data_IF_385853356798
#
_entry.id   IF_385853356798
#
_cell.length_a   1.000
_cell.length_b   1.000
_cell.length_c   1.000
_cell.angle_alpha   90.00
_cell.angle_beta   90.00
_cell.angle_gamma   90.00
#
_symmetry.space_group_name_H-M   'P 1'
#
loop_
_entity.id
_entity.type
_entity.pdbx_description
1 polymer ?
#
# COMPACT_ATOMS: atom_id res chain seq x y z
N UNK A 1 3.04 -1.91 -1.45
CA UNK A 1 2.85 -1.03 -2.19
C UNK A 1 3.39 0.47 -0.66
N UNK A 2 2.50 0.15 0.25
CA UNK A 2 2.92 0.99 2.13
C UNK A 2 3.55 0.58 2.56
N UNK A 3 4.34 -0.39 2.46
CA UNK A 3 5.30 -1.14 2.85
C UNK A 3 6.67 0.25 2.85
N UNK A 4 6.73 1.07 2.19
CA UNK A 4 7.72 2.16 2.13
C UNK A 4 7.15 3.04 3.34
N UNK A 5 6.27 3.28 3.69
CA UNK A 5 5.09 4.29 4.79
C UNK A 5 5.93 3.44 6.19
N UNK A 6 5.76 2.12 5.86
CA UNK A 6 6.17 1.41 6.83
C UNK A 6 7.50 1.96 7.69
N UNK A 7 8.39 1.84 6.63
CA UNK A 7 9.75 1.61 6.80
C UNK A 7 10.39 3.06 6.83
N UNK A 8 9.54 4.05 6.29
CA UNK A 8 9.83 5.21 6.71
C UNK A 8 9.36 5.94 8.61
N UNK A 9 8.21 4.94 8.86
CA UNK A 9 7.90 5.24 10.16
C UNK A 9 9.46 4.65 11.46
N UNK A 10 9.71 3.18 10.28
CA UNK A 10 10.98 3.29 11.25
C UNK A 10 12.03 3.41 11.28
N UNK A 11 12.57 4.20 10.46
CA UNK A 11 13.67 5.12 10.24
C UNK A 11 13.41 6.38 10.78
N UNK A 12 12.51 6.59 11.23
CA UNK A 12 11.99 8.08 12.14
C UNK A 12 11.98 7.75 14.21
N UNK A 13 12.15 6.62 14.24
CA UNK A 13 11.78 5.78 15.31
C UNK A 13 13.48 5.84 16.11
N UNK A 14 13.41 6.61 16.91
CA UNK A 14 14.56 6.65 17.85
C UNK A 14 15.22 5.25 18.78
N UNK A 15 14.49 4.28 19.00
CA UNK A 15 13.87 3.18 19.66
C UNK A 15 14.45 2.28 18.69
N UNK A 16 15.45 1.15 18.88
CA UNK A 16 15.75 0.17 18.35
C UNK A 16 14.67 -1.00 18.74
N UNK A 17 13.54 -1.44 17.66
CA UNK A 17 12.91 -2.35 17.78
C UNK A 17 13.67 -3.67 17.43
N UNK A 18 12.80 -4.99 17.88
CA UNK A 18 13.16 -6.40 17.51
C UNK A 18 11.91 -6.47 16.07
N UNK A 19 12.38 -7.01 15.04
CA UNK A 19 11.65 -6.53 13.84
C UNK A 19 11.74 -8.51 13.37
N UNK A 20 10.40 -9.43 13.23
CA UNK A 20 10.23 -10.21 12.20
C UNK A 20 9.25 -10.05 11.56
N UNK A 21 9.36 -10.63 10.01
CA UNK A 21 8.96 -10.23 9.37
C UNK A 21 8.48 -12.25 9.12
N UNK A 22 7.03 -12.07 9.33
CA UNK A 22 6.86 -13.14 8.79
C UNK A 22 6.77 -14.10 6.84
N UNK A 23 7.46 -15.25 7.34
CA UNK A 23 7.78 -15.40 5.84
C UNK A 23 6.39 -16.08 5.32
N UNK A 24 6.09 -14.97 3.91
CA UNK A 24 5.10 -15.33 2.90
C UNK A 24 6.10 -15.21 1.40
N UNK A 25 5.34 -15.99 0.38
CA UNK A 25 5.65 -15.42 -1.11
C UNK A 25 6.21 -13.78 -1.20
N UNK A 26 5.63 -13.30 -0.65
CA UNK A 26 5.44 -11.47 -0.93
C UNK A 26 6.20 -10.55 0.01
N UNK A 27 7.32 -11.44 0.47
CA UNK A 27 8.15 -10.47 1.75
C UNK A 27 9.49 -9.68 0.85
N UNK A 28 9.50 -10.25 -0.52
CA UNK A 28 10.73 -9.56 -1.03
C UNK A 28 11.04 -7.70 -1.26
N UNK A 29 9.76 -7.56 -1.50
CA UNK A 29 9.94 -5.50 -1.38
C UNK A 29 10.15 -5.65 0.08
N UNK A 30 9.71 -5.31 1.32
CA UNK A 30 9.44 -5.35 2.66
C UNK A 30 11.08 -5.66 2.97
N UNK A 31 11.69 -6.37 2.54
CA UNK A 31 12.84 -7.02 2.96
C UNK A 31 14.46 -6.37 2.68
N UNK A 32 13.89 -5.92 0.76
CA UNK A 32 14.89 -5.45 0.36
C UNK A 32 14.78 -3.59 0.97
N UNK A 33 13.96 -3.42 1.18
CA UNK A 33 13.42 -1.92 1.48
C UNK A 33 14.43 -1.80 3.18
N UNK A 34 13.73 -2.57 4.05
CA UNK A 34 14.46 -2.64 5.29
C UNK A 34 16.07 -2.80 5.50
N UNK A 35 16.69 -3.57 4.18
CA UNK A 35 18.13 -3.76 4.36
C UNK A 35 18.90 -2.68 3.78
N UNK A 36 18.22 -2.09 2.73
CA UNK A 36 18.61 -0.77 1.71
C UNK A 36 18.81 0.85 3.13
N UNK A 37 17.45 0.03 4.40
CA UNK A 37 17.43 1.26 5.41
C UNK A 37 18.37 1.16 6.56
N UNK A 38 19.60 -0.18 6.32
CA UNK A 38 20.01 -0.33 7.53
C UNK A 38 19.06 -0.83 8.67
N UNK A 39 17.69 -1.72 8.77
CA UNK A 39 17.14 -1.52 10.20
C UNK A 39 17.15 -3.40 9.86
N UNK A 40 17.74 -3.56 10.92
CA UNK A 40 17.74 -4.98 11.23
C UNK A 40 16.63 -6.01 11.70
N UNK A 41 16.28 -6.96 10.66
CA UNK A 41 15.19 -7.91 10.72
C UNK A 41 15.55 -9.33 10.85
N UNK A 42 14.71 -10.26 11.64
CA UNK A 42 14.37 -11.88 10.86
C UNK A 42 13.57 -12.22 10.28
N UNK A 43 13.54 -13.10 9.33
CA UNK A 43 12.67 -13.52 8.72
C UNK A 43 12.46 -15.29 9.04
N UNK A 44 10.95 -15.49 9.54
CA UNK A 44 10.64 -16.77 9.73
C UNK A 44 9.31 -17.22 9.78
N UNK A 45 9.16 -18.54 9.65
CA UNK A 45 8.24 -19.20 9.70
C UNK A 45 6.63 -18.64 10.59
N UNK A 46 5.66 -18.53 10.42
CA UNK A 46 5.00 -18.64 11.36
C UNK A 46 4.73 -19.41 12.38
N UNK A 47 5.79 -19.63 13.78
CA UNK A 47 5.29 -20.37 14.73
C UNK A 47 4.80 -19.71 16.00
N UNK A 48 3.63 -19.90 16.46
CA UNK A 48 3.59 -19.52 17.80
C UNK A 48 3.93 -19.25 18.76
N UNK A 49 4.75 -20.51 19.38
CA UNK A 49 5.56 -20.67 20.04
C UNK A 49 7.20 -19.62 20.04
N UNK A 50 7.98 -19.47 18.79
CA UNK A 50 8.68 -18.82 18.74
C UNK A 50 8.24 -17.45 18.61
N UNK A 51 7.31 -16.51 18.24
CA UNK A 51 6.87 -15.53 17.88
C UNK A 51 6.42 -14.71 19.65
N UNK A 52 5.58 -15.38 20.20
CA UNK A 52 5.63 -15.25 21.81
C UNK A 52 6.10 -15.06 22.27
N UNK A 53 7.49 -15.73 22.55
CA UNK A 53 8.71 -16.10 23.48
C UNK A 53 9.73 -14.92 22.85
N UNK A 54 9.86 -14.80 22.15
CA UNK A 54 11.17 -13.48 21.19
C UNK A 54 11.05 -12.16 22.55
N UNK A 55 12.01 -11.98 23.03
CA UNK A 55 12.32 -10.84 23.60
C UNK A 55 13.56 -10.15 22.87
N UNK A 56 13.45 -9.01 22.33
CA UNK A 56 14.58 -8.10 21.09
C UNK A 56 15.99 -8.57 22.07
N UNK A 57 17.04 -8.03 21.34
CA UNK A 57 18.58 -8.55 21.23
C UNK A 57 18.96 -7.99 22.67
N UNK A 58 18.36 -6.74 23.08
CA UNK A 58 18.69 -6.30 24.41
C UNK A 58 17.34 -6.90 25.44
N UNK A 59 16.92 -7.48 25.70
CA UNK A 59 15.94 -8.49 26.41
C UNK A 59 14.46 -7.26 26.71
N UNK A 60 14.33 -6.72 25.69
CA UNK A 60 13.59 -5.94 25.27
C UNK A 60 11.92 -6.51 24.90
N UNK A 61 10.65 -6.10 25.72
CA UNK A 61 9.55 -6.92 24.89
C UNK A 61 8.84 -6.43 23.63
N UNK A 62 9.37 -5.15 24.02
CA UNK A 62 8.69 -5.05 22.15
C UNK A 62 9.42 -5.11 21.21
N UNK A 63 8.64 -6.19 20.01
CA UNK A 63 8.54 -6.21 18.99
C UNK A 63 8.04 -5.52 18.48
N UNK A 64 8.16 -5.82 16.73
CA UNK A 64 7.17 -5.57 14.92
C UNK A 64 7.33 -6.85 14.52
N UNK A 65 5.69 -7.12 14.55
CA UNK A 65 6.25 -8.66 13.42
C UNK A 65 5.33 -7.75 12.25
N UNK A 66 6.01 -8.34 10.89
CA UNK A 66 4.89 -7.51 9.95
C UNK A 66 4.84 -9.16 9.25
N UNK A 67 3.63 -8.80 8.86
CA UNK A 67 2.61 -9.89 7.75
C UNK A 67 2.14 -9.07 6.54
N UNK A 68 3.16 -9.65 5.05
CA UNK A 68 3.19 -9.29 4.14
C UNK A 68 2.00 -9.66 3.33
N UNK A 69 0.90 -9.28 3.04
CA UNK A 69 -0.77 -9.54 2.17
C UNK A 69 -0.15 -9.93 0.70
N UNK A 70 -0.62 -10.82 -0.08
CA UNK A 70 -0.42 -10.44 -1.44
C UNK A 70 -0.50 -9.77 -1.98
N UNK A 71 0.07 -9.19 -2.93
CA UNK A 71 -0.52 -7.79 -3.93
C UNK A 71 -1.51 -8.37 -5.08
N UNK A 72 -2.01 -7.32 -5.49
CA UNK A 72 -3.29 -7.13 -6.44
C UNK A 72 -4.38 -7.78 -5.65
N UNK A 73 -4.61 -7.67 -4.03
CA UNK A 73 -6.19 -7.95 -3.72
C UNK A 73 -6.55 -6.62 -3.85
N UNK A 74 -6.26 -5.38 -3.85
CA UNK A 74 -7.19 -4.40 -4.09
C UNK A 74 -7.68 -4.21 -5.30
N UNK A 75 -8.05 -5.11 -6.25
CA UNK A 75 -8.72 -5.12 -6.94
C UNK A 75 -10.09 -5.82 -6.73
N UNK A 76 -10.06 -7.18 -5.96
CA UNK A 76 -11.55 -7.26 -5.37
C UNK A 76 -11.69 -7.11 -3.78
N UNK A 77 -12.44 -6.32 -3.63
CA UNK A 77 -12.31 -5.97 -2.51
C UNK A 77 -12.55 -6.37 -1.74
N UNK A 78 -13.78 -7.78 -1.75
CA UNK A 78 -14.58 -8.49 -0.72
C UNK A 78 -13.18 -9.44 -0.25
N UNK A 79 -12.58 -9.72 -1.61
CA UNK A 79 -11.31 -10.73 -1.04
C UNK A 79 -10.39 -10.50 -0.17
N UNK A 80 -9.56 -8.96 -0.39
CA UNK A 80 -9.17 -8.31 -0.01
C UNK A 80 -9.61 -8.21 1.41
N UNK A 81 -11.03 -7.80 2.07
CA UNK A 81 -11.73 -7.80 3.25
C UNK A 81 -11.05 -9.05 3.70
N UNK A 82 -11.92 -10.31 3.02
CA UNK A 82 -11.92 -11.71 3.90
C UNK A 82 -10.10 -11.63 4.46
N UNK A 83 -9.42 -11.59 3.52
CA UNK A 83 -7.56 -11.93 3.74
C UNK A 83 -7.90 -11.25 4.87
N UNK A 84 -7.24 -9.82 5.39
CA UNK A 84 -7.50 -9.51 5.90
C UNK A 84 -7.58 -9.80 7.39
N UNK A 85 -9.33 -9.69 7.29
CA UNK A 85 -10.10 -10.13 8.82
C UNK A 85 -9.51 -11.58 9.42
N UNK A 86 -9.20 -12.49 7.88
CA UNK A 86 -8.22 -13.76 8.37
C UNK A 86 -7.00 -13.76 9.18
N UNK A 87 -6.15 -12.98 8.40
CA UNK A 87 -4.68 -12.81 8.82
C UNK A 87 -5.02 -12.44 10.35
N UNK A 88 -6.26 -11.14 10.67
CA UNK A 88 -6.34 -10.36 12.15
C UNK A 88 -6.47 -11.28 12.83
N UNK A 89 -7.47 -12.04 12.81
CA UNK A 89 -8.10 -13.29 13.57
C UNK A 89 -6.84 -14.00 14.12
N UNK A 90 -5.76 -14.24 13.34
CA UNK A 90 -4.77 -15.39 13.16
C UNK A 90 -3.50 -14.77 14.00
N UNK A 91 -3.48 -13.60 13.86
CA UNK A 91 -2.03 -12.82 14.45
C UNK A 91 -2.92 -12.07 16.14
N UNK A 92 -4.06 -11.75 16.16
CA UNK A 92 -4.17 -11.01 17.43
C UNK A 92 -4.33 -11.34 18.99
N UNK A 93 -4.10 -12.71 19.05
CA UNK A 93 -4.39 -13.84 20.19
C UNK A 93 -2.29 -13.45 20.58
N UNK A 94 -1.65 -13.11 19.95
CA UNK A 94 -0.10 -13.04 20.14
C UNK A 94 0.20 -11.48 19.71
N UNK A 95 -0.01 -10.25 19.65
CA UNK A 95 0.11 -9.10 19.31
C UNK A 95 -1.06 -8.22 20.80
N UNK A 96 -0.35 -7.18 21.00
CA UNK A 96 -0.89 -6.11 21.79
C UNK A 96 -1.59 -4.88 21.33
N UNK A 97 -1.13 -4.96 19.93
CA UNK A 97 -2.16 -3.81 18.88
C UNK A 97 -1.48 -4.33 17.54
N UNK A 98 -2.36 -3.70 16.66
CA UNK A 98 -2.34 -3.90 15.30
C UNK A 98 -2.28 -2.35 14.53
N UNK A 99 -1.14 -2.22 13.26
CA UNK A 99 -1.21 -1.47 12.86
C UNK A 99 -1.14 -1.81 11.16
N UNK A 100 -2.55 -1.31 10.43
CA UNK A 100 -3.11 -1.79 9.23
C UNK A 100 -2.25 -0.54 8.13
N UNK A 101 -1.40 -1.08 7.82
CA UNK A 101 -0.22 -0.18 6.34
C UNK A 101 -0.90 -0.92 5.63
N UNK A 102 -2.23 -0.60 5.07
CA UNK A 102 -3.09 -1.01 3.92
C UNK A 102 -4.47 0.42 3.90
N UNK A 103 -4.68 0.40 2.67
CA UNK A 103 -6.00 1.00 2.12
C UNK A 103 -6.64 0.03 2.06
N UNK A 104 -8.23 0.36 2.61
CA UNK A 104 -9.70 -0.30 1.73
C UNK A 104 -9.72 -0.46 0.79
N UNK A 105 -9.60 -0.20 -0.19
CA UNK A 105 -9.32 -0.38 -1.48
C UNK A 105 -10.67 -0.47 -2.15
N UNK A 106 -12.18 0.57 -2.01
CA UNK A 106 -13.18 -0.10 -2.40
C UNK A 106 -14.45 -0.23 -1.24
N UNK A 107 -13.71 -0.69 -0.38
CA UNK A 107 -14.55 -1.56 1.13
C UNK A 107 -15.02 0.06 1.45
N UNK A 108 -15.26 1.14 1.00
CA UNK A 108 -15.79 2.35 1.68
C UNK A 108 -16.60 2.15 3.02
N UNK A 109 -17.32 1.16 3.73
CA UNK A 109 -18.25 1.23 4.64
C UNK A 109 -17.53 0.46 5.58
N UNK A 110 -16.06 0.01 5.09
CA UNK A 110 -15.33 -1.26 6.55
C UNK A 110 -14.35 -0.49 6.71
N UNK A 111 -14.33 0.18 8.01
CA UNK A 111 -13.42 0.91 8.87
C UNK A 111 -12.72 -0.06 9.73
N UNK A 112 -12.11 -0.93 9.90
CA UNK A 112 -11.22 -2.08 9.83
C UNK A 112 -10.88 -1.99 11.72
N UNK A 113 -10.49 -0.46 12.48
CA UNK A 113 -10.15 -0.65 13.53
C UNK A 113 -11.79 -0.92 13.85
N UNK A 114 -13.01 -0.07 13.84
CA UNK A 114 -14.06 -0.12 14.29
C UNK A 114 -14.68 -1.70 14.22
N UNK A 115 -14.21 -2.49 12.86
CA UNK A 115 -14.99 -3.32 13.11
C UNK A 115 -13.65 -4.51 13.86
N UNK A 116 -12.48 -4.39 14.21
CA UNK A 116 -11.85 -4.73 15.52
C UNK A 116 -12.55 -4.75 16.29
N UNK A 117 -12.70 -3.48 17.10
CA UNK A 117 -13.18 -3.32 18.46
C UNK A 117 -14.75 -3.85 18.22
N UNK A 118 -15.59 -3.95 17.15
CA UNK A 118 -16.85 -4.52 17.29
C UNK A 118 -16.85 -6.48 17.49
N UNK A 119 -15.82 -6.57 17.03
CA UNK A 119 -15.35 -7.93 17.50
C UNK A 119 -14.43 -8.42 18.68
N UNK A 120 -14.21 -7.44 19.64
CA UNK A 120 -13.48 -7.48 20.44
C UNK A 120 -11.95 -8.15 20.69
N UNK A 121 -11.43 -8.00 19.03
CA UNK A 121 -10.01 -7.74 18.68
C UNK A 121 -9.10 -6.63 19.41
N UNK A 122 -7.85 -6.55 19.60
CA UNK A 122 -6.45 -6.13 19.94
C UNK A 122 -6.79 -4.88 19.35
N UNK A 123 -6.29 -3.43 20.20
CA UNK A 123 -6.52 -2.38 19.67
C UNK A 123 -6.21 -2.08 18.40
N UNK A 124 -6.67 -1.54 17.74
CA UNK A 124 -5.75 -1.17 16.05
C UNK A 124 -6.38 0.33 15.68
N UNK A 125 -4.67 0.48 14.88
CA UNK A 125 -5.02 1.65 13.77
C UNK A 125 -4.68 1.27 11.83
N UNK A 126 -5.39 2.35 11.37
CA UNK A 126 -5.05 2.22 10.27
C UNK A 126 -4.43 3.75 9.85
N UNK A 127 -4.41 4.27 8.71
CA UNK A 127 -4.04 5.45 8.10
C UNK A 127 -5.39 6.38 8.40
N UNK A 128 -5.44 7.40 8.83
CA UNK A 128 -6.73 8.05 8.62
C UNK A 128 -6.17 9.72 8.40
N UNK A 129 -6.63 10.84 7.74
CA UNK A 129 -6.13 12.29 7.80
C UNK A 129 -6.05 12.99 9.41
N UNK A 130 -6.10 13.94 9.04
CA UNK A 130 -6.18 15.28 10.16
C UNK A 130 -7.15 15.01 10.66
N UNK A 131 -8.42 14.98 10.37
CA UNK A 131 -9.98 14.80 10.78
C UNK A 131 -10.42 13.43 11.17
N UNK A 132 -9.27 12.40 11.26
CA UNK A 132 -9.45 11.25 11.77
C UNK A 132 -10.30 10.02 10.48
N UNK A 133 -10.81 10.18 9.64
CA UNK A 133 -10.90 10.05 8.18
C UNK A 133 -10.58 9.50 7.59
N UNK A 134 -11.00 8.56 7.02
CA UNK A 134 -10.29 7.29 6.89
C UNK A 134 -9.62 7.38 5.45
N UNK A 135 -7.83 7.19 5.11
CA UNK A 135 -7.20 7.09 3.85
C UNK A 135 -7.53 6.31 3.14
N UNK A 136 -8.82 5.61 2.37
CA UNK A 136 -9.08 4.58 1.39
C UNK A 136 -8.23 3.72 0.82
N UNK A 137 -7.25 4.60 0.02
CA UNK A 137 -6.11 4.16 -1.31
C UNK A 137 -4.62 4.31 -0.60
N UNK A 138 -3.87 3.74 -1.39
CA UNK A 138 -2.22 4.14 -1.26
C UNK A 138 -1.80 5.55 -2.00
N UNK A 139 -2.93 6.26 -2.49
CA UNK A 139 -2.60 8.12 -3.26
C UNK A 139 -3.48 8.39 -2.10
N UNK A 140 -4.21 8.22 -1.24
CA UNK A 140 -4.72 9.07 -0.53
C UNK A 140 -3.93 8.94 0.85
N UNK A 141 -3.27 7.68 1.45
CA UNK A 141 -2.19 7.75 2.13
C UNK A 141 -0.98 8.66 2.03
N UNK A 142 -0.80 9.05 1.20
CA UNK A 142 0.78 9.34 0.67
C UNK A 142 0.32 11.37 0.35
N UNK A 143 -1.05 11.69 0.26
CA UNK A 143 -1.23 12.85 0.64
C UNK A 143 -2.40 13.72 1.26
N UNK A 144 -2.60 12.98 2.35
CA UNK A 144 -3.33 13.40 3.20
C UNK A 144 -4.99 13.08 3.49
N UNK A 145 -5.43 12.47 2.95
CA UNK A 145 -6.62 12.07 2.82
C UNK A 145 -7.73 12.27 1.75
N UNK A 146 -8.53 12.05 1.62
CA UNK A 146 -10.06 12.46 0.67
C UNK A 146 -10.28 13.42 0.35
N UNK A 147 -10.16 14.61 1.49
CA UNK A 147 -10.57 15.87 0.78
C UNK A 147 -9.20 16.41 -0.66
N UNK A 148 -8.25 16.01 0.22
CA UNK A 148 -6.69 16.72 -0.58
C UNK A 148 -7.22 15.45 -1.57
N UNK A 149 -7.13 14.34 -2.13
CA UNK A 149 -7.54 13.78 -3.17
C UNK A 149 -8.37 14.20 -4.06
N UNK A 150 -9.58 14.48 -3.59
CA UNK A 150 -10.88 15.31 -4.46
C UNK A 150 -10.30 16.68 -5.03
N UNK A 151 -9.61 17.64 -4.29
CA UNK A 151 -8.59 18.70 -5.00
C UNK A 151 -8.03 18.21 -6.14
N UNK A 152 -7.48 17.23 -5.47
CA UNK A 152 -6.02 16.49 -6.75
C UNK A 152 -6.50 16.06 -7.94
N UNK A 153 -8.40 15.42 -8.01
CA UNK A 153 -8.78 14.88 -9.15
C UNK A 153 -9.53 16.37 -10.30
N UNK A 154 -9.92 17.17 -9.37
CA UNK A 154 -10.24 17.82 -9.99
C UNK A 154 -9.58 19.11 -10.53
N UNK A 155 -8.33 19.28 -10.02
CA UNK A 155 -7.28 19.57 -10.63
C UNK A 155 -6.35 19.52 -11.55
N UNK A 156 -6.19 17.68 -11.62
CA UNK A 156 -5.60 17.10 -12.57
C UNK A 156 -6.35 15.96 -13.14
N UNK A 157 -7.13 16.58 -13.59
CA UNK A 157 -8.58 15.39 -14.29
C UNK A 157 -8.00 14.93 -15.53
N UNK A 158 -8.07 13.71 -15.68
CA UNK A 158 -8.28 12.92 -17.00
C UNK A 158 -5.90 12.84 -16.45
N UNK A 159 -5.92 12.57 -15.25
CA UNK A 159 -4.20 12.31 -14.69
C UNK A 159 -4.53 10.55 -14.11
N UNK A 160 -3.51 9.83 -14.42
CA UNK A 160 -3.43 9.01 -13.69
C UNK A 160 -2.09 8.79 -12.69
N UNK A 161 -2.39 8.85 -11.39
CA UNK A 161 -1.44 9.28 -10.41
C UNK A 161 -0.70 8.16 -10.04
N UNK A 162 1.04 8.50 -10.20
CA UNK A 162 1.67 7.64 -9.89
C UNK A 162 2.60 7.99 -9.16
N UNK A 163 2.89 7.60 -7.92
CA UNK A 163 4.27 7.52 -6.78
C UNK A 163 5.19 6.37 -6.85
N UNK A 164 6.75 6.98 -6.15
CA UNK A 164 7.40 5.88 -6.43
C UNK A 164 7.46 4.47 -6.63
N UNK A 165 6.28 3.90 -5.23
CA UNK A 165 6.07 2.77 -5.03
C UNK A 165 5.47 1.88 -5.94
N UNK A 166 4.61 2.80 -6.79
CA UNK A 166 3.58 2.53 -7.83
C UNK A 166 4.25 2.12 -8.85
N UNK A 167 5.17 2.72 -9.28
CA UNK A 167 6.31 3.14 -10.34
C UNK A 167 7.08 1.47 -10.13
N UNK A 168 7.55 1.54 -9.26
CA UNK A 168 8.36 0.36 -8.90
C UNK A 168 7.83 -0.95 -9.64
N UNK A 169 6.43 -1.09 -8.94
CA UNK A 169 5.84 -2.05 -8.73
C UNK A 169 4.61 -2.52 -10.02
N UNK A 170 5.04 -1.67 -11.05
CA UNK A 170 3.74 -0.91 -11.83
C UNK A 170 2.95 -2.31 -12.46
N UNK A 171 3.77 -3.88 -12.98
CA UNK A 171 3.14 -4.68 -13.28
C UNK A 171 2.65 -5.36 -12.43
N UNK A 172 3.20 -5.40 -11.08
CA UNK A 172 1.95 -6.02 -10.10
C UNK A 172 1.09 -5.25 -9.37
N UNK A 173 1.12 -3.92 -9.76
CA UNK A 173 -0.26 -3.26 -9.55
C UNK A 173 -1.28 -3.61 -10.08
N UNK A 174 -1.28 -3.86 -11.67
CA UNK A 174 -1.59 -3.88 -12.90
C UNK A 174 -2.15 -5.00 -13.36
N UNK A 175 -1.13 -6.32 -12.62
CA UNK A 175 -1.89 -7.65 -12.75
C UNK A 175 -2.84 -8.06 -11.84
N UNK A 176 -3.52 -6.80 -11.48
CA UNK A 176 -4.61 -7.27 -10.82
C UNK A 176 -5.60 -8.20 -11.72
N UNK A 177 -5.95 -9.50 -11.06
CA UNK A 177 -7.50 -9.95 -11.61
C UNK A 177 -7.43 -11.11 -12.99
N UNK A 178 -7.46 -12.23 -12.24
CA UNK A 178 -8.09 -13.06 -13.59
C UNK A 178 -9.38 -12.92 -14.08
N UNK A 179 -9.92 -11.31 -13.45
CA UNK A 179 -10.99 -10.86 -14.20
C UNK A 179 -10.84 -10.17 -15.08
N UNK A 180 -9.42 -9.47 -14.89
CA UNK A 180 -9.23 -8.45 -16.45
C UNK A 180 -8.74 -9.16 -17.81
N UNK A 181 -7.99 -10.09 -17.46
CA UNK A 181 -7.78 -11.72 -17.93
C UNK A 181 -8.91 -12.07 -18.66
N UNK A 182 -9.85 -12.68 -18.07
CA UNK A 182 -11.53 -12.72 -18.63
C UNK A 182 -11.82 -11.69 -19.43
N UNK A 183 -11.61 -10.61 -19.05
CA UNK A 183 -11.91 -9.44 -19.96
C UNK A 183 -11.77 -9.27 -21.13
N UNK A 184 -10.46 -9.27 -20.98
CA UNK A 184 -9.46 -9.53 -22.51
C UNK A 184 -9.55 -10.89 -23.43
N UNK A 185 -9.62 -11.33 -23.08
CA UNK A 185 -9.58 -13.06 -23.50
C UNK A 185 -11.32 -12.64 -24.25
N UNK A 186 -12.21 -12.47 -23.99
CA UNK A 186 -13.44 -12.19 -24.32
C UNK A 186 -13.54 -11.10 -25.42
N UNK A 187 -12.47 -10.68 -25.39
CA UNK A 187 -12.42 -9.44 -26.77
C UNK A 187 -11.80 -9.90 -27.88
N UNK A 188 -12.95 -10.70 -28.94
CA UNK A 188 -12.60 -10.91 -30.33
C UNK A 188 -11.75 -10.19 -30.94
N UNK A 189 -10.96 -10.73 -32.09
CA UNK A 189 -10.31 -10.00 -33.09
C UNK A 189 -11.00 -8.65 -34.05
N UNK A 190 -12.26 -9.47 -34.22
CA UNK A 190 -13.44 -8.61 -34.82
C UNK A 190 -13.82 -7.30 -33.95
N UNK A 191 -13.80 -7.59 -32.76
CA UNK A 191 -14.08 -6.07 -31.98
C UNK A 191 -12.80 -5.52 -31.64
N UNK A 192 -11.23 -6.02 -31.62
CA UNK A 192 -10.40 -5.17 -31.83
C UNK A 192 -10.10 -4.44 -32.81
N UNK A 193 -11.00 -4.72 -34.10
CA UNK A 193 -10.75 -4.12 -35.72
C UNK A 193 -11.32 -2.86 -35.34
N UNK A 194 -12.78 -2.94 -34.94
CA UNK A 194 -13.59 -2.04 -35.23
C UNK A 194 -13.23 -1.13 -33.48
N UNK A 195 -12.86 -1.68 -32.80
CA UNK A 195 -12.69 -0.74 -31.35
C UNK A 195 -10.90 0.03 -31.41
N UNK A 196 -10.34 -0.69 -32.49
CA UNK A 196 -8.64 0.08 -32.13
C UNK A 196 -8.25 -0.75 -31.11
N UNK A 197 -8.13 -2.14 -30.43
CA UNK A 197 -7.76 -2.41 -29.53
C UNK A 197 -6.94 -2.97 -29.92
N UNK A 198 -5.37 -2.83 -29.59
CA UNK A 198 -4.23 -3.28 -29.84
C UNK A 198 -3.90 -4.89 -29.23
N UNK A 199 -2.98 -5.74 -29.50
CA UNK A 199 -3.19 -7.11 -29.08
C UNK A 199 -2.34 -7.27 -27.91
N UNK A 200 -2.69 -7.55 -26.70
CA UNK A 200 -2.31 -7.71 -25.82
C UNK A 200 -2.35 -6.86 -24.39
N UNK A 201 -1.94 -7.19 -23.13
CA UNK A 201 -2.15 -6.48 -22.06
C UNK A 201 -1.83 -4.94 -22.19
N UNK A 202 -0.98 -4.42 -22.49
CA UNK A 202 -0.92 -3.02 -22.46
C UNK A 202 -1.57 -2.28 -23.52
N UNK A 203 -1.89 -3.38 -24.91
CA UNK A 203 -3.01 -2.62 -25.75
C UNK A 203 -4.22 -2.57 -25.53
N UNK A 204 -4.90 -3.68 -24.56
CA UNK A 204 -5.77 -3.63 -23.58
C UNK A 204 -5.88 -2.42 -22.73
N UNK A 205 -5.10 -2.48 -22.12
CA UNK A 205 -4.82 -1.39 -21.28
C UNK A 205 -5.05 0.14 -21.42
N UNK A 206 -3.98 0.33 -23.00
CA UNK A 206 -4.05 1.49 -23.56
C UNK A 206 -5.52 1.95 -24.11
N UNK A 207 -6.02 1.04 -24.60
CA UNK A 207 -7.36 1.70 -24.81
C UNK A 207 -8.22 1.55 -23.87
N UNK A 208 -8.60 0.77 -22.51
CA UNK A 208 -9.36 1.20 -21.25
C UNK A 208 -9.02 2.82 -20.60
N UNK A 209 -7.71 2.91 -20.59
CA UNK A 209 -7.34 4.61 -20.31
C UNK A 209 -7.91 5.77 -21.14
N UNK A 210 -7.55 5.31 -22.30
CA UNK A 210 -8.34 6.02 -23.33
C UNK A 210 -10.02 6.53 -23.40
N UNK A 211 -10.50 5.22 -22.81
CA UNK A 211 -11.71 5.84 -23.02
C UNK A 211 -12.11 6.18 -21.63
N UNK A 212 -11.36 5.85 -20.43
CA UNK A 212 -11.49 6.42 -19.18
C UNK A 212 -10.87 7.72 -19.56
N UNK A 213 -11.19 8.37 -20.49
CA UNK A 213 -10.25 9.79 -20.61
C UNK A 213 -8.58 10.26 -19.97
N UNK A 214 -8.03 9.00 -19.60
CA UNK A 214 -6.42 9.41 -19.37
C UNK A 214 -5.97 9.93 -20.75
N UNK A 215 -5.04 10.91 -20.10
CA UNK A 215 -4.07 11.45 -20.99
C UNK A 215 -2.87 11.72 -20.82
N UNK A 216 -2.83 11.69 -19.64
CA UNK A 216 -1.53 12.04 -18.70
C UNK A 216 -1.18 10.64 -17.30
N UNK A 217 0.47 10.86 -16.95
CA UNK A 217 0.62 10.42 -15.74
C UNK A 217 1.48 11.80 -15.31
N UNK A 218 0.94 11.54 -13.77
CA UNK A 218 0.97 12.47 -12.86
C UNK A 218 2.08 11.99 -12.41
N UNK A 219 2.85 12.56 -11.98
CA UNK A 219 4.37 12.34 -11.02
C UNK A 219 4.03 13.04 -9.82
N UNK A 220 4.04 11.95 -8.44
CA UNK A 220 3.66 12.35 -7.19
C UNK A 220 4.95 11.84 -6.66
N UNK A 221 6.18 12.99 -6.59
CA UNK A 221 7.09 12.59 -5.53
C UNK A 221 6.67 12.57 -4.06
N UNK A 222 6.68 11.39 -3.60
CA UNK A 222 5.98 11.52 -1.85
C UNK A 222 7.31 11.78 -0.66
N UNK A 223 8.28 11.56 -1.15
CA UNK A 223 9.48 11.89 -0.66
C UNK A 223 10.25 10.65 -0.14
N UNK A 224 9.43 9.48 -0.50
CA UNK A 224 9.76 7.99 0.08
C UNK A 224 9.63 7.15 -1.31
N UNK A 225 10.47 5.70 -0.85
CA UNK A 225 10.37 4.65 -1.52
C UNK A 225 11.51 4.85 -2.59
N UNK A 226 11.77 4.05 -3.49
CA UNK A 226 12.73 3.88 -4.32
C UNK A 226 12.83 5.13 -5.43
N UNK A 227 13.66 6.36 -4.75
CA UNK A 227 13.50 7.56 -5.68
C UNK A 227 14.34 7.69 -7.04
N UNK A 228 15.76 7.13 -6.49
CA UNK A 228 16.73 6.66 -7.57
C UNK A 228 16.61 6.15 -8.90
N UNK A 229 15.41 4.96 -8.81
CA UNK A 229 14.58 4.79 -10.20
C UNK A 229 13.16 5.19 -10.23
N UNK A 230 12.62 6.20 -9.25
CA UNK A 230 11.47 6.47 -9.82
C UNK A 230 11.14 7.01 -11.27
N UNK A 231 12.04 7.81 -11.62
CA UNK A 231 12.27 8.31 -13.08
C UNK A 231 12.26 7.33 -14.17
N UNK A 232 13.35 6.81 -14.25
CA UNK A 232 13.14 5.35 -15.71
C UNK A 232 12.11 4.75 -15.32
N UNK A 233 11.15 4.25 -14.23
CA UNK A 233 10.47 3.16 -14.04
C UNK A 233 9.37 4.03 -14.54
N UNK A 234 9.00 5.27 -14.26
CA UNK A 234 8.26 6.17 -14.85
C UNK A 234 7.88 6.18 -16.13
N UNK A 235 9.31 6.44 -16.85
CA UNK A 235 9.63 6.02 -18.26
C UNK A 235 8.96 5.34 -19.14
N UNK A 236 9.20 4.07 -18.69
CA UNK A 236 9.02 2.87 -18.54
C UNK A 236 7.07 2.61 -18.64
N UNK A 237 6.72 3.08 -17.63
CA UNK A 237 5.06 3.06 -17.88
C UNK A 237 4.66 4.12 -18.36
N UNK A 238 4.96 5.37 -18.70
CA UNK A 238 4.78 6.28 -19.81
C UNK A 238 4.82 5.72 -21.06
N UNK A 239 5.77 5.04 -21.45
CA UNK A 239 6.04 4.44 -23.02
C UNK A 239 5.55 3.07 -23.00
N UNK A 240 4.71 2.43 -22.05
CA UNK A 240 3.55 1.28 -22.25
C UNK A 240 2.30 1.63 -22.46
N UNK A 241 2.15 2.46 -21.22
CA UNK A 241 0.52 2.99 -21.90
C UNK A 241 0.59 4.16 -22.66
N UNK A 242 1.64 4.63 -23.29
CA UNK A 242 0.88 5.97 -24.00
C UNK A 242 0.66 6.89 -24.09
N UNK A 243 1.08 7.25 -22.47
CA UNK A 243 0.90 8.75 -21.53
C UNK A 243 1.56 9.34 -21.71
N UNK A 244 1.69 11.12 -21.74
CA UNK A 244 2.58 11.69 -21.38
C UNK A 244 3.09 11.56 -19.92
N UNK A 245 4.11 12.49 -19.09
CA UNK A 245 4.69 12.84 -17.56
C UNK A 245 4.23 14.37 -17.68
N UNK A 246 3.81 14.40 -16.50
CA UNK A 246 3.42 15.63 -15.67
C UNK A 246 3.68 15.62 -14.62
N UNK A 247 4.32 16.41 -13.98
CA UNK A 247 5.31 16.62 -12.39
C UNK A 247 4.32 17.03 -11.84
N UNK A 248 3.51 16.77 -10.52
CA UNK A 248 2.64 17.88 -9.54
C UNK A 248 3.55 18.42 -9.19
N UNK A 249 2.11 19.82 -8.95
CA UNK A 249 3.39 20.92 -8.06
C UNK A 249 3.56 20.92 -6.48
N UNK A 250 4.46 20.95 -6.21
CA UNK A 250 5.41 21.04 -5.00
C UNK A 250 3.82 21.20 -3.72
N UNK A 251 4.16 20.28 -2.87
CA UNK A 251 3.15 20.49 -1.42
C UNK A 251 1.61 19.48 -1.55
N UNK A 252 1.95 18.75 -2.60
CA UNK A 252 0.74 17.31 -2.46
C UNK A 252 1.01 16.54 -1.59
N UNK A 253 2.37 15.49 -1.97
CA UNK A 253 2.87 14.90 -0.78
C UNK A 253 2.49 15.52 0.31
N UNK A 254 1.96 14.35 1.81
CA UNK A 254 1.92 14.81 2.66
C UNK A 254 1.97 13.17 3.71
N UNK A 255 2.70 13.30 4.55
CA UNK A 255 3.10 11.66 5.31
C UNK A 255 2.18 11.95 6.50
N UNK A 256 1.32 12.49 6.89
CA UNK A 256 0.92 12.90 8.18
C UNK A 256 0.03 11.49 8.49
N UNK A 257 -0.59 10.96 7.48
CA UNK A 257 -1.35 10.13 8.01
C UNK A 257 -0.41 9.01 8.13
N UNK A 258 0.62 8.37 7.27
CA UNK A 258 1.86 7.61 7.95
C UNK A 258 2.28 7.97 9.54
N UNK A 259 2.66 9.15 9.58
CA UNK A 259 3.00 9.79 11.15
C UNK A 259 2.21 9.45 12.34
N UNK A 260 0.55 9.65 11.86
CA UNK A 260 -0.08 9.17 13.00
C UNK A 260 -0.82 7.90 13.22
N UNK A 261 -0.70 7.11 12.07
CA UNK A 261 -0.58 5.59 12.17
C UNK A 261 0.31 4.87 13.40
N UNK A 262 1.47 5.48 12.97
CA UNK A 262 2.67 5.14 14.03
C UNK A 262 3.07 5.15 15.09
N UNK A 263 2.79 6.63 15.08
CA UNK A 263 2.39 7.27 16.67
C UNK A 263 1.42 6.28 17.54
N UNK A 264 -0.31 6.28 17.27
CA UNK A 264 -1.04 5.41 17.49
C UNK A 264 -1.01 4.26 17.70
N UNK A 265 -0.23 3.74 17.09
CA UNK A 265 0.32 2.38 17.79
C UNK A 265 0.89 2.13 18.94
N UNK A 266 2.18 3.11 18.94
CA UNK A 266 3.07 3.17 20.49
C UNK A 266 2.20 3.93 20.94
N UNK A 267 1.27 4.52 20.80
CA UNK A 267 0.18 5.04 21.56
C UNK A 267 -0.59 3.78 23.04
N UNK A 268 -1.38 2.65 22.19
CA UNK A 268 -1.86 1.89 22.32
C UNK A 268 -0.95 0.96 23.13
N UNK A 269 0.31 0.55 23.13
CA UNK A 269 1.18 -0.26 23.73
C UNK A 269 1.50 1.01 24.80
N UNK A 270 0.97 1.88 25.16
CA UNK A 270 1.11 2.75 26.52
C UNK A 270 2.55 3.37 26.75
N UNK A 271 3.27 3.99 25.34
CA UNK A 271 3.75 4.47 25.19
C UNK A 271 3.34 5.99 25.45
N UNK A 272 4.24 7.05 25.75
CA UNK A 272 4.08 8.38 26.03
C UNK A 272 4.05 8.63 24.70
N UNK A 273 3.25 9.52 24.09
CA UNK A 273 3.33 10.51 22.93
C UNK A 273 4.67 11.30 22.88
N UNK A 274 5.36 11.07 22.32
CA UNK A 274 6.60 11.29 21.73
C UNK A 274 6.70 12.08 20.24
#
# INVERSE_FOLDING_TARGET
MLDDNLVYSLTKDPEEKHIVIIKTKNNGSIISKLGKAGIPFEVMDWDTDIVCGKKGPDGSDYGIIIYCTELGLHATPAVLKTRVEEITRMMQPYVDAIGFYLGTCGNYEWNIPKWCASEGLKPSATFCDKNGELCHDCVGVNIAGGPKYLEMEKKYSGHMFIFPAMATNYDEFMKSDQDEGMREEAITDEMREVLGIERGHDGYMRWLLRLGGYQHILKLDTGIGDRENFESDLQKVSERMGLSIKVAEPGWADLQPTEDLYRKCNEMLGGEAR
#
